data_IF_231826178951
#
_entry.id   IF_231826178951
#
_cell.length_a   1.000
_cell.length_b   1.000
_cell.length_c   1.000
_cell.angle_alpha   90.00
_cell.angle_beta   90.00
_cell.angle_gamma   90.00
#
_symmetry.space_group_name_H-M   'P 1'
#
loop_
_entity.id
_entity.type
_entity.pdbx_description
1 polymer ?
#
# COMPACT_ATOMS: atom_id res chain seq x y z
N UNK A 1 11.00 -5.64 20.76
CA UNK A 1 12.21 -6.25 20.36
C UNK A 1 12.21 -7.22 19.57
N UNK A 2 12.08 -7.67 17.86
CA UNK A 2 12.09 -8.54 17.56
C UNK A 2 12.60 -9.82 17.99
N UNK A 3 12.13 -11.19 17.75
CA UNK A 3 12.61 -12.46 18.43
C UNK A 3 13.73 -12.84 17.44
N UNK A 4 14.41 -12.24 16.53
CA UNK A 4 15.83 -12.50 16.17
C UNK A 4 17.06 -11.28 16.70
N UNK A 5 16.54 -9.95 17.42
CA UNK A 5 17.73 -9.37 17.93
C UNK A 5 17.93 -10.28 19.71
N UNK A 6 16.85 -11.07 19.84
CA UNK A 6 17.33 -12.04 21.09
C UNK A 6 18.34 -13.20 20.70
N UNK A 7 18.50 -13.63 19.23
CA UNK A 7 18.76 -15.30 19.00
C UNK A 7 19.62 -15.14 17.54
N UNK A 8 20.31 -13.54 17.72
CA UNK A 8 21.11 -13.30 16.24
C UNK A 8 22.54 -13.64 17.09
N UNK A 9 23.31 -14.75 16.42
CA UNK A 9 24.30 -15.28 16.44
C UNK A 9 24.99 -15.35 14.95
N UNK A 10 24.47 -15.08 13.88
CA UNK A 10 25.17 -15.66 12.72
C UNK A 10 25.80 -14.77 12.65
N UNK A 11 26.99 -15.60 12.41
CA UNK A 11 28.20 -14.96 11.43
C UNK A 11 28.62 -15.53 9.81
N UNK A 12 28.73 -14.89 8.81
CA UNK A 12 28.82 -15.48 7.60
C UNK A 12 30.06 -16.02 7.59
N UNK A 13 30.69 -16.98 6.10
CA UNK A 13 31.61 -17.80 6.24
C UNK A 13 32.59 -17.04 6.55
N UNK A 14 32.87 -15.90 6.61
CA UNK A 14 34.04 -14.72 6.90
C UNK A 14 33.78 -14.06 8.24
N UNK A 15 33.01 -14.53 9.32
CA UNK A 15 33.20 -14.38 10.35
C UNK A 15 32.15 -12.55 10.74
N UNK A 16 31.91 -12.04 9.65
CA UNK A 16 30.93 -10.78 9.67
C UNK A 16 29.73 -11.27 10.27
N UNK A 17 29.19 -10.29 11.39
CA UNK A 17 27.72 -10.31 12.16
C UNK A 17 26.71 -10.15 10.37
N UNK A 18 25.85 -10.62 10.27
CA UNK A 18 24.74 -11.23 9.75
C UNK A 18 23.66 -10.07 10.39
N UNK A 19 23.59 -8.84 9.20
CA UNK A 19 23.03 -7.53 9.99
C UNK A 19 21.26 -8.17 10.02
N UNK A 20 20.65 -8.70 11.09
CA UNK A 20 19.25 -8.33 11.52
C UNK A 20 18.54 -7.39 11.31
N UNK A 21 18.73 -6.62 10.93
CA UNK A 21 18.28 -4.82 11.42
C UNK A 21 17.18 -4.89 9.74
N UNK A 22 17.37 -4.73 8.95
CA UNK A 22 15.97 -4.69 7.90
C UNK A 22 14.91 -5.47 8.69
N UNK A 23 15.11 -6.61 8.99
CA UNK A 23 14.05 -7.73 9.55
C UNK A 23 13.68 -7.29 10.62
N UNK A 24 14.37 -6.74 11.84
CA UNK A 24 13.60 -6.16 13.08
C UNK A 24 12.98 -5.27 13.00
N UNK A 25 13.46 -4.18 11.74
CA UNK A 25 12.47 -2.95 11.69
C UNK A 25 11.25 -3.29 10.76
N UNK A 26 11.11 -4.36 10.36
CA UNK A 26 9.65 -4.54 9.78
C UNK A 26 8.90 -5.30 11.21
N UNK A 27 9.14 -6.24 12.06
CA UNK A 27 8.69 -6.40 13.34
C UNK A 27 8.25 -5.39 13.81
N UNK A 28 9.70 -4.44 14.08
CA UNK A 28 8.85 -2.85 15.12
C UNK A 28 7.96 -2.31 14.34
N UNK A 29 7.79 -2.19 12.98
CA UNK A 29 6.94 -1.90 12.46
C UNK A 29 5.51 -2.27 12.45
N UNK A 30 5.48 -3.60 12.59
CA UNK A 30 4.23 -4.33 12.62
C UNK A 30 3.57 -4.74 14.24
N UNK A 31 4.55 -4.03 15.12
CA UNK A 31 4.18 -4.03 16.46
C UNK A 31 4.06 -2.56 16.92
N UNK A 32 4.16 -1.14 15.87
CA UNK A 32 3.17 -0.07 16.32
C UNK A 32 2.18 0.15 15.32
N UNK A 33 1.90 -0.81 14.04
CA UNK A 33 0.77 -0.46 13.18
C UNK A 33 -0.23 -1.73 14.33
N UNK A 34 0.24 -2.54 15.30
CA UNK A 34 -0.83 -2.96 15.98
C UNK A 34 -1.23 -2.28 16.83
N UNK A 35 -0.45 -1.42 17.82
CA UNK A 35 -0.69 -0.71 18.39
C UNK A 35 -1.66 0.78 18.14
N UNK A 36 -1.49 0.97 16.89
CA UNK A 36 -2.06 2.15 16.12
C UNK A 36 -3.77 1.59 15.83
N UNK A 37 -4.02 0.24 15.71
CA UNK A 37 -5.24 -0.53 15.90
C UNK A 37 -5.77 -0.70 16.84
N UNK A 38 -5.42 -1.20 17.64
CA UNK A 38 -5.84 -1.86 19.28
C UNK A 38 -5.57 -1.01 20.31
N UNK A 39 -4.60 -0.05 20.12
CA UNK A 39 -4.66 1.22 21.37
C UNK A 39 -3.31 0.51 22.32
N UNK A 40 -2.99 -0.91 22.20
CA UNK A 40 -2.14 -1.71 23.31
C UNK A 40 -0.64 -2.84 21.81
N UNK A 41 0.66 -2.85 22.67
CA UNK A 41 1.31 -3.43 21.79
C UNK A 41 0.67 -5.16 21.71
N UNK A 42 0.82 -6.41 20.55
CA UNK A 42 0.84 -6.73 20.61
C UNK A 42 1.08 -8.30 22.13
N UNK A 43 2.29 -8.07 22.99
CA UNK A 43 2.77 -8.33 23.68
C UNK A 43 2.53 -7.55 25.40
N UNK A 44 1.51 -6.42 24.98
CA UNK A 44 1.28 -5.38 26.61
C UNK A 44 0.76 -6.27 27.52
N UNK A 45 0.41 -7.27 27.80
CA UNK A 45 -0.27 -8.19 28.73
C UNK A 45 0.63 -8.98 29.44
N UNK A 46 1.97 -9.42 28.64
CA UNK A 46 3.50 -9.27 29.69
C UNK A 46 3.60 -8.53 30.66
N UNK A 47 3.54 -8.71 31.98
CA UNK A 47 4.05 -7.80 32.53
C UNK A 47 5.79 -7.46 32.61
N UNK A 48 6.35 -8.89 33.06
CA UNK A 48 7.72 -9.14 33.25
C UNK A 48 8.40 -9.01 31.59
N UNK A 49 9.63 -8.74 31.35
CA UNK A 49 11.10 -8.72 30.54
C UNK A 49 10.70 -10.36 29.83
N UNK A 50 10.92 -10.72 31.10
CA UNK A 50 10.93 -12.55 30.59
C UNK A 50 10.12 -13.10 30.30
N UNK A 51 8.33 -13.16 30.57
CA UNK A 51 7.22 -13.26 30.10
C UNK A 51 7.35 -12.67 28.81
N UNK A 52 7.50 -11.55 28.24
CA UNK A 52 7.63 -11.29 27.09
C UNK A 52 8.54 -11.93 26.03
N UNK A 53 10.15 -11.96 26.44
CA UNK A 53 10.99 -12.97 25.98
C UNK A 53 10.04 -14.02 25.56
N UNK A 54 9.94 -14.98 26.06
CA UNK A 54 9.41 -16.28 26.39
C UNK A 54 8.23 -16.19 25.01
N UNK A 55 7.53 -15.65 25.31
CA UNK A 55 6.29 -15.68 24.24
C UNK A 55 7.25 -15.20 23.08
N UNK A 56 7.69 -14.18 22.55
CA UNK A 56 8.32 -13.27 21.27
C UNK A 56 9.24 -14.47 20.80
N UNK A 57 9.89 -15.30 21.42
CA UNK A 57 11.17 -16.40 20.68
C UNK A 57 10.10 -17.62 20.54
N UNK A 58 8.74 -18.12 21.29
CA UNK A 58 8.03 -19.48 20.75
C UNK A 58 7.60 -19.19 19.61
N UNK A 59 7.81 -20.04 18.74
CA UNK A 59 7.68 -20.15 17.36
C UNK A 59 5.94 -20.91 17.13
N UNK A 60 5.54 -21.77 18.59
CA UNK A 60 4.19 -22.03 18.30
C UNK A 60 2.86 -20.98 19.18
N UNK A 61 3.73 -19.64 19.64
CA UNK A 61 2.75 -18.45 20.33
C UNK A 61 1.98 -17.72 18.92
N UNK A 62 1.09 -17.54 19.19
CA UNK A 62 -0.06 -16.98 18.33
C UNK A 62 -0.76 -15.51 18.90
N UNK A 63 0.09 -14.56 18.10
CA UNK A 63 -0.61 -13.30 18.63
C UNK A 63 -2.44 -12.84 18.39
N UNK A 64 -2.68 -12.63 19.78
CA UNK A 64 -3.96 -12.35 19.09
C UNK A 64 -4.53 -10.79 18.46
N UNK A 65 -5.32 -11.17 17.72
CA UNK A 65 -6.04 -10.18 16.93
C UNK A 65 -7.64 -10.05 17.07
N UNK A 66 -7.71 -8.76 17.52
CA UNK A 66 -9.22 -8.55 17.23
C UNK A 66 -9.70 -8.14 16.31
N UNK A 67 -11.93 -8.16 16.45
CA UNK A 67 -11.91 -7.69 15.27
C UNK A 67 -11.61 -6.21 14.44
N UNK A 68 -11.53 -6.21 12.93
CA UNK A 68 -10.75 -5.01 12.22
C UNK A 68 -11.91 -4.63 11.39
N UNK A 69 -12.22 -3.87 10.34
CA UNK A 69 -13.27 -3.49 9.56
C UNK A 69 -12.72 -3.86 8.19
N UNK A 70 -11.37 -3.81 7.98
CA UNK A 70 -10.28 -3.70 6.82
C UNK A 70 -9.91 -5.12 6.73
N UNK A 71 -9.91 -5.81 5.79
CA UNK A 71 -9.45 -7.37 6.48
C UNK A 71 -7.83 -6.91 5.59
N UNK A 72 -7.48 -6.56 5.02
CA UNK A 72 -6.19 -5.90 4.32
C UNK A 72 -5.36 -5.75 5.41
N UNK A 73 -6.03 -4.55 6.10
CA UNK A 73 -5.19 -4.27 7.45
C UNK A 73 -4.81 -5.30 8.60
N UNK A 74 -5.27 -6.25 8.38
CA UNK A 74 -5.30 -7.47 9.22
C UNK A 74 -4.29 -8.42 8.95
N UNK A 75 -4.65 -8.74 7.26
CA UNK A 75 -3.27 -9.32 6.60
C UNK A 75 -2.07 -9.12 6.60
N UNK A 76 -2.14 -7.90 6.20
CA UNK A 76 -0.66 -7.51 6.68
C UNK A 76 -0.24 -6.97 7.83
N UNK A 77 -1.16 -7.08 8.93
CA UNK A 77 0.03 -7.06 10.75
C UNK A 77 0.08 -8.60 10.64
N UNK A 78 -0.31 -9.72 9.96
CA UNK A 78 0.06 -10.76 10.32
C UNK A 78 1.04 -11.13 9.39
N UNK A 79 1.91 -10.42 8.44
CA UNK A 79 2.64 -10.54 7.42
C UNK A 79 3.89 -10.03 8.02
N UNK A 80 3.54 -9.02 8.75
CA UNK A 80 4.52 -8.15 9.84
C UNK A 80 4.78 -8.91 11.24
N UNK A 81 3.74 -9.35 11.51
CA UNK A 81 4.28 -9.84 12.77
C UNK A 81 4.24 -11.12 12.66
N UNK A 82 5.22 -12.10 11.69
CA UNK A 82 5.67 -13.52 11.44
C UNK A 82 6.91 -13.58 12.04
N UNK A 83 6.43 -14.46 13.48
CA UNK A 83 7.79 -14.84 14.21
C UNK A 83 9.26 -15.12 13.40
N UNK A 84 8.76 -16.12 12.39
CA UNK A 84 9.94 -16.70 11.42
C UNK A 84 10.38 -15.64 10.82
N UNK A 85 11.45 -15.14 10.79
CA UNK A 85 12.38 -14.48 10.06
C UNK A 85 12.57 -14.53 8.42
N UNK A 86 12.33 -16.35 8.04
CA UNK A 86 12.48 -16.24 6.62
C UNK A 86 10.88 -16.48 5.85
N UNK A 87 10.39 -16.22 6.53
CA UNK A 87 8.64 -16.46 6.09
C UNK A 87 8.69 -14.99 6.44
N UNK A 88 8.97 -13.89 6.94
CA UNK A 88 8.63 -12.40 6.88
C UNK A 88 8.82 -11.76 5.83
N UNK A 89 8.08 -11.27 5.42
CA UNK A 89 7.61 -10.18 4.05
C UNK A 89 8.51 -9.23 4.28
N UNK A 90 9.39 -9.12 3.13
CA UNK A 90 10.16 -8.11 2.91
C UNK A 90 9.67 -6.58 2.46
N UNK A 91 10.25 -5.38 2.91
CA UNK A 91 9.17 -4.13 2.14
C UNK A 91 8.96 -4.42 0.85
N UNK A 92 9.97 -4.83 -0.42
CA UNK A 92 9.33 -4.72 -1.88
C UNK A 92 8.00 -5.84 -2.35
N UNK A 93 7.84 -6.36 -1.06
CA UNK A 93 7.24 -7.28 -1.07
C UNK A 93 5.39 -6.85 -0.55
N UNK A 94 5.78 -6.36 1.29
CA UNK A 94 5.27 -5.68 1.40
C UNK A 94 4.08 -4.40 0.87
N UNK A 95 4.95 -3.83 -0.15
CA UNK A 95 4.31 -2.04 -0.25
C UNK A 95 3.46 -3.00 -1.48
N UNK A 96 3.79 -4.13 -2.58
CA UNK A 96 2.84 -4.64 -3.13
C UNK A 96 1.22 -5.44 -2.70
N UNK A 97 0.63 -5.04 -1.19
CA UNK A 97 -0.36 -5.23 -0.45
C UNK A 97 -1.36 -4.19 -0.41
N UNK A 98 -2.51 -5.42 -1.08
CA UNK A 98 -3.49 -4.11 -1.44
C UNK A 98 -4.33 -3.13 -0.24
N UNK A 99 -3.52 -3.57 0.84
CA UNK A 99 -3.89 -2.11 1.85
C UNK A 99 -2.82 -0.95 1.65
N UNK A 100 -1.97 -1.14 1.29
CA UNK A 100 -0.46 -0.32 0.97
C UNK A 100 -0.48 0.50 -0.69
N UNK A 101 -1.32 -0.56 -1.45
CA UNK A 101 -1.75 -0.42 -2.94
C UNK A 101 -2.68 -1.00 -3.18
N UNK A 102 -3.80 -0.26 -3.18
CA UNK A 102 -5.04 -0.98 -3.95
C UNK A 102 -5.14 -0.93 -5.19
N UNK A 103 -5.82 -1.94 -5.22
CA UNK A 103 -6.00 -2.17 -7.18
C UNK A 103 -7.23 -1.11 -7.27
N UNK A 104 -6.46 -0.26 -8.57
CA UNK A 104 -7.15 0.91 -8.82
C UNK A 104 -8.61 0.10 -10.12
N UNK A 105 -9.57 0.64 -9.61
CA UNK A 105 -11.02 0.10 -9.95
C UNK A 105 -10.94 0.83 -11.87
N UNK A 106 -11.45 -0.57 -12.36
CA UNK A 106 -10.80 -0.39 -13.99
C UNK A 106 -11.67 0.70 -14.28
N UNK A 107 -10.81 1.91 -15.02
CA UNK A 107 -11.83 3.22 -15.21
C UNK A 107 -12.66 3.03 -15.90
N UNK A 108 -13.60 3.38 -15.63
CA UNK A 108 -15.30 3.14 -16.53
C UNK A 108 -14.59 4.42 -17.69
N UNK A 109 -14.31 4.30 -19.06
CA UNK A 109 -13.85 4.63 -19.82
C UNK A 109 -14.93 6.01 -20.14
N UNK A 110 -14.24 7.20 -19.34
CA UNK A 110 -15.09 8.27 -19.23
C UNK A 110 -15.42 8.97 -20.44
N UNK A 111 -16.70 9.33 -20.98
CA UNK A 111 -17.13 10.08 -21.98
C UNK A 111 -15.79 10.49 -22.86
N UNK A 112 -14.83 11.22 -22.07
CA UNK A 112 -13.83 12.15 -22.11
C UNK A 112 -12.92 10.94 -22.74
N UNK A 113 -12.85 9.92 -22.45
CA UNK A 113 -11.23 8.82 -22.81
C UNK A 113 -12.00 8.45 -24.16
N UNK A 114 -13.15 8.30 -24.55
CA UNK A 114 -14.01 8.35 -25.95
C UNK A 114 -13.39 9.25 -26.94
N UNK A 115 -13.64 10.76 -27.09
CA UNK A 115 -13.16 11.53 -27.61
C UNK A 115 -11.33 12.13 -27.39
N UNK A 116 -10.70 11.55 -26.72
CA UNK A 116 -9.59 12.03 -26.71
C UNK A 116 -8.66 10.60 -27.33
N UNK A 117 -9.54 9.53 -27.59
CA UNK A 117 -9.06 8.30 -28.90
C UNK A 117 -9.21 8.87 -29.70
N UNK A 118 -10.87 9.63 -30.20
CA UNK A 118 -11.20 9.70 -31.35
C UNK A 118 -10.31 11.24 -31.90
N UNK A 119 -9.85 12.28 -30.98
CA UNK A 119 -8.64 13.47 -30.94
C UNK A 119 -7.44 13.06 -31.92
N UNK A 120 -6.83 12.09 -30.94
CA UNK A 120 -5.53 11.30 -31.25
C UNK A 120 -5.68 10.25 -32.46
N UNK A 121 -6.49 9.96 -33.01
CA UNK A 121 -6.91 9.26 -34.21
C UNK A 121 -6.91 10.27 -35.41
N UNK A 122 -7.60 11.25 -35.05
CA UNK A 122 -8.21 12.49 -35.86
C UNK A 122 -6.39 13.10 -36.02
N UNK A 123 -6.09 13.18 -35.18
CA UNK A 123 -4.56 13.82 -35.26
C UNK A 123 -3.30 13.36 -35.73
N UNK A 124 -3.60 11.78 -36.02
CA UNK A 124 -2.78 11.33 -36.87
C UNK A 124 -2.95 10.73 -38.17
N UNK A 125 -4.18 11.19 -38.96
CA UNK A 125 -4.53 11.40 -39.96
C UNK A 125 -4.02 12.48 -40.50
N UNK A 126 -3.10 12.87 -41.19
CA UNK A 126 -2.14 13.82 -42.22
C UNK A 126 -3.27 13.77 -43.59
N UNK A 127 -3.58 15.55 -43.72
CA UNK A 127 -4.27 15.38 -44.81
C UNK A 127 -5.57 15.91 -45.24
N UNK A 128 -6.47 16.77 -44.56
CA UNK A 128 -7.59 17.49 -45.21
C UNK A 128 -7.62 18.70 -43.88
N UNK A 129 -7.38 20.03 -44.61
CA UNK A 129 -8.00 21.28 -43.86
C UNK A 129 -9.17 21.28 -43.23
N UNK A 130 -10.50 20.55 -44.05
CA UNK A 130 -11.94 21.10 -43.45
C UNK A 130 -12.02 19.94 -42.16
N UNK A 131 -11.04 18.70 -41.71
CA UNK A 131 -11.50 17.96 -40.17
C UNK A 131 -10.62 18.68 -39.48
N UNK A 132 -9.37 19.56 -40.04
CA UNK A 132 -8.95 20.75 -38.70
C UNK A 132 -9.91 21.74 -38.32
N UNK A 133 -10.20 22.60 -39.19
CA UNK A 133 -11.51 22.92 -38.98
C UNK A 133 -12.34 22.81 -37.93
N UNK A 134 -12.91 21.44 -38.67
CA UNK A 134 -14.16 20.68 -37.41
C UNK A 134 -13.61 20.63 -36.01
N UNK A 135 -12.23 19.91 -35.98
CA UNK A 135 -11.85 19.88 -34.62
C UNK A 135 -11.38 21.11 -33.83
N UNK A 136 -11.35 22.16 -34.57
CA UNK A 136 -10.92 23.51 -33.93
C UNK A 136 -12.37 23.76 -33.18
N UNK A 137 -13.60 23.78 -34.41
CA UNK A 137 -14.96 23.77 -33.62
C UNK A 137 -15.72 22.85 -32.80
N UNK A 138 -14.56 21.93 -32.61
CA UNK A 138 -15.29 20.83 -31.61
C UNK A 138 -14.80 21.18 -30.11
N UNK A 139 -13.54 21.81 -30.32
CA UNK A 139 -12.77 22.12 -29.00
C UNK A 139 -12.90 23.11 -28.69
N UNK A 140 -13.51 23.77 -29.23
CA UNK A 140 -14.50 25.48 -28.97
C UNK A 140 -15.51 25.43 -28.29
N UNK A 141 -16.59 24.49 -28.91
CA UNK A 141 -17.67 23.60 -28.15
C UNK A 141 -17.69 22.93 -26.29
N UNK A 142 -16.50 22.40 -26.30
CA UNK A 142 -15.47 21.92 -24.84
C UNK A 142 -15.38 22.82 -23.99
N UNK A 143 -14.41 24.00 -24.56
CA UNK A 143 -13.96 24.87 -23.88
C UNK A 143 -15.29 25.57 -23.04
N UNK A 144 -16.25 26.07 -23.85
CA UNK A 144 -17.47 26.70 -23.59
C UNK A 144 -18.34 26.09 -22.79
N UNK A 145 -17.99 24.75 -22.50
CA UNK A 145 -19.08 23.41 -21.72
C UNK A 145 -18.41 23.41 -20.17
N UNK A 146 -17.40 23.66 -20.59
CA UNK A 146 -16.56 23.70 -19.22
C UNK A 146 -16.42 24.87 -18.19
N UNK A 147 -17.05 25.66 -18.98
CA UNK A 147 -17.26 27.24 -18.03
C UNK A 147 -18.27 27.37 -17.99
N UNK A 148 -19.55 26.51 -18.29
CA UNK A 148 -20.83 26.27 -17.84
C UNK A 148 -21.17 25.76 -16.77
N UNK A 149 -20.17 24.59 -16.75
CA UNK A 149 -20.22 23.81 -15.20
C UNK A 149 -19.86 24.12 -13.69
N UNK A 150 -18.74 25.27 -13.93
CA UNK A 150 -18.23 25.80 -13.04
C UNK A 150 -19.30 27.38 -12.39
N UNK A 151 -20.39 27.42 -13.23
CA UNK A 151 -21.20 28.12 -12.74
C UNK A 151 -22.17 27.98 -11.76
N UNK A 152 -22.56 26.31 -12.25
CA UNK A 152 -23.65 25.97 -11.24
C UNK A 152 -23.00 25.26 -9.57
N UNK A 153 -21.71 25.52 -9.67
CA UNK A 153 -21.20 25.38 -7.76
C UNK A 153 -21.30 26.14 -7.42
N UNK A 154 -21.66 27.81 -7.39
CA UNK A 154 -21.63 28.69 -6.45
C UNK A 154 -22.72 29.06 -5.77
N UNK A 155 -24.13 28.01 -6.22
CA UNK A 155 -25.19 28.57 -5.54
C UNK A 155 -26.31 27.04 -4.79
N UNK A 156 -25.21 26.42 -4.39
CA UNK A 156 -25.46 25.62 -2.99
C UNK A 156 -25.19 25.64 -1.53
#
# INVERSE_FOLDING_TARGET
MSPEAFMCNEQDSKGNTIKCERASDIWSLGCILYQMVYGKTPFADYKTFWAKFKVITDRNHKICYGPVSNPWLLDLMKKWLTCERSERWRIPQLLKHPFLSPPVPPHIPSSQDKQCKLIMQIAQDHESVPQIVKLCTQLQKLILNVDGSSKQLREI
#
